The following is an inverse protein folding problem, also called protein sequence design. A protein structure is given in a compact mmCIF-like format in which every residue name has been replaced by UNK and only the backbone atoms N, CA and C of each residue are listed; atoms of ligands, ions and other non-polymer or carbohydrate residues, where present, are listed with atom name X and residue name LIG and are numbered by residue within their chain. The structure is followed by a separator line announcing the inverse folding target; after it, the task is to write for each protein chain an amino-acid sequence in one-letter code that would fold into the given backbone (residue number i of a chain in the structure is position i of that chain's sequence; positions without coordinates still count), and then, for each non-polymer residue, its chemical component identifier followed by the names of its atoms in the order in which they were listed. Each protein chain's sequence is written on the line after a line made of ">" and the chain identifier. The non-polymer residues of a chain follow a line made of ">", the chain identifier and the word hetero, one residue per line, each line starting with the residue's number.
data_IF_494656592353
#
_entry.id   IF_494656592353
#
_cell.length_a   1.000
_cell.length_b   1.000
_cell.length_c   1.000
_cell.angle_alpha   90.00
_cell.angle_beta   90.00
_cell.angle_gamma   90.00
#
_symmetry.space_group_name_H-M   'P 1'
#
loop_
_entity.id
_entity.type
_entity.pdbx_description
1 polymer ?
#
# COMPACT_ATOMS: atom_id res chain seq x y z
N UNK A 1 -3.60 1.33 -17.41
CA UNK A 1 -3.02 1.41 -16.19
C UNK A 1 -4.30 1.79 -15.56
N UNK A 2 -4.80 2.72 -15.68
CA UNK A 2 -6.63 2.93 -15.15
C UNK A 2 -7.04 1.60 -15.30
N UNK A 3 -7.48 1.42 -16.80
CA UNK A 3 -8.44 0.78 -17.06
C UNK A 3 -8.29 -1.04 -16.68
N UNK A 4 -6.74 -1.14 -16.16
CA UNK A 4 -6.24 -2.49 -15.27
C UNK A 4 -6.40 -2.25 -14.17
N UNK A 5 -6.45 -1.33 -13.31
CA UNK A 5 -7.22 -1.32 -12.00
C UNK A 5 -8.28 -1.27 -12.02
N UNK A 6 -9.53 -1.04 -12.45
CA UNK A 6 -10.63 -0.95 -12.31
C UNK A 6 -11.20 -2.62 -13.26
N UNK A 7 -10.33 -2.74 -14.26
CA UNK A 7 -10.67 -4.18 -14.31
C UNK A 7 -10.90 -5.01 -13.58
N UNK A 8 -9.05 -4.96 -12.95
CA UNK A 8 -8.77 -6.04 -11.14
C UNK A 8 -9.89 -6.25 -10.28
N UNK A 9 -10.72 -4.68 -9.96
CA UNK A 9 -11.12 -4.06 -8.85
C UNK A 9 -12.75 -5.26 -9.05
N UNK A 10 -12.86 -4.99 -10.33
CA UNK A 10 -14.29 -6.21 -10.98
C UNK A 10 -14.32 -7.53 -10.62
N UNK A 11 -12.57 -8.09 -10.38
CA UNK A 11 -12.42 -9.50 -10.61
C UNK A 11 -12.26 -10.17 -9.05
N UNK A 12 -12.17 -8.90 -8.45
CA UNK A 12 -11.88 -8.94 -6.48
C UNK A 12 -13.37 -10.30 -6.01
N UNK A 13 -12.77 -11.68 -5.68
CA UNK A 13 -14.16 -12.19 -4.99
C UNK A 13 -14.59 -11.73 -3.72
N UNK A 14 -15.37 -11.15 -3.35
CA UNK A 14 -15.53 -10.82 -1.88
C UNK A 14 -15.59 -11.76 -1.19
N UNK A 15 -15.20 -11.66 0.28
CA UNK A 15 -15.37 -12.60 1.59
C UNK A 15 -16.62 -12.46 2.08
N UNK A 16 -17.55 -13.51 2.43
CA UNK A 16 -18.86 -13.33 2.82
C UNK A 16 -18.93 -12.75 4.25
N UNK A 17 -18.16 -12.49 4.97
CA UNK A 17 -18.06 -11.67 5.81
C UNK A 17 -16.40 -11.27 6.00
N UNK A 18 -16.19 -9.88 6.77
CA UNK A 18 -15.50 -9.83 7.24
C UNK A 18 -14.66 -10.60 8.30
N UNK A 19 -12.95 -10.64 8.39
CA UNK A 19 -12.49 -11.85 8.81
C UNK A 19 -11.92 -11.61 10.23
N UNK A 20 -12.32 -10.14 10.77
CA UNK A 20 -12.62 -9.38 11.96
C UNK A 20 -13.04 -8.62 12.21
N UNK A 21 -14.02 -8.10 13.20
CA UNK A 21 -14.72 -6.89 13.81
C UNK A 21 -14.23 -5.82 14.13
N UNK A 22 -12.44 -5.33 13.72
CA UNK A 22 -11.85 -4.72 13.89
C UNK A 22 -12.12 -3.37 12.79
N UNK A 23 -11.73 -1.68 12.47
CA UNK A 23 -11.59 -1.09 11.22
C UNK A 23 -10.43 -1.32 10.87
N UNK A 24 -9.69 -1.12 9.39
CA UNK A 24 -8.77 -0.70 8.96
C UNK A 24 -8.71 0.39 9.03
N UNK A 25 -7.35 1.58 9.41
CA UNK A 25 -6.91 3.18 9.24
C UNK A 25 -5.69 2.14 8.35
N UNK A 26 -6.04 2.85 7.02
CA UNK A 26 -4.91 2.70 6.08
C UNK A 26 -4.22 3.84 5.76
N UNK A 27 -2.89 4.53 5.74
CA UNK A 27 -2.16 5.40 5.95
C UNK A 27 -0.91 5.29 4.80
N UNK A 28 -1.51 6.01 3.79
CA UNK A 28 -0.24 6.55 2.27
C UNK A 28 -0.19 8.13 2.42
N UNK A 29 1.06 7.71 2.20
CA UNK A 29 1.96 9.00 1.63
C UNK A 29 1.05 10.33 0.71
N UNK A 30 1.09 11.44 0.80
CA UNK A 30 0.87 12.10 -0.01
C UNK A 30 1.51 12.06 -2.05
N UNK A 31 0.64 12.17 -2.47
CA UNK A 31 1.55 12.18 -4.02
C UNK A 31 2.58 13.32 -3.86
N UNK A 32 2.94 14.37 -3.49
CA UNK A 32 3.81 15.19 -3.40
C UNK A 32 4.84 14.24 -2.92
N UNK A 33 4.59 14.25 -1.87
CA UNK A 33 5.66 13.38 -0.72
C UNK A 33 6.37 12.66 -1.55
N UNK A 34 5.76 11.52 -1.78
CA UNK A 34 6.02 10.43 -2.70
C UNK A 34 7.01 10.69 -3.95
N UNK A 35 7.02 11.82 -4.17
CA UNK A 35 7.44 11.65 -5.57
C UNK A 35 8.96 12.92 -5.19
N UNK A 36 8.72 13.53 -4.08
CA UNK A 36 10.04 14.22 -3.65
C UNK A 36 11.17 12.94 -2.91
N UNK A 37 10.36 12.23 -2.04
CA UNK A 37 11.28 11.43 -1.78
C UNK A 37 11.43 10.32 -2.74
N UNK A 38 11.28 10.09 -3.63
CA UNK A 38 12.05 9.51 -5.03
C UNK A 38 13.21 9.99 -5.64
N UNK A 39 12.56 11.04 -5.59
CA UNK A 39 13.52 12.38 -6.67
C UNK A 39 14.98 12.34 -5.73
N UNK A 40 14.42 12.50 -4.36
CA UNK A 40 15.53 12.76 -3.09
C UNK A 40 16.83 11.40 -3.28
N UNK A 41 15.88 10.13 -3.26
CA UNK A 41 16.46 8.81 -3.31
C UNK A 41 17.58 8.47 -4.10
N UNK A 42 16.52 8.76 -5.65
CA UNK A 42 17.51 8.89 -7.01
C UNK A 42 18.32 10.02 -7.51
N UNK A 43 18.50 10.67 -6.96
CA UNK A 43 19.63 12.16 -6.90
C UNK A 43 20.90 11.46 -6.34
N UNK A 44 20.79 10.32 -4.89
CA UNK A 44 22.25 9.71 -4.40
C UNK A 44 22.50 9.02 -5.74
N UNK A 45 22.06 8.46 -6.51
CA UNK A 45 23.07 7.90 -7.73
C UNK A 45 22.62 8.72 -8.80
N UNK A 46 21.83 9.83 -9.37
CA UNK A 46 21.73 10.40 -10.87
C UNK A 46 21.56 12.00 -10.03
N UNK A 47 22.44 12.51 -9.65
CA UNK A 47 22.54 14.14 -8.89
C UNK A 47 21.53 14.62 -9.77
N UNK A 48 22.06 15.19 -10.83
CA UNK A 48 20.95 15.93 -12.01
C UNK A 48 19.19 15.50 -12.22
N UNK A 49 18.93 14.76 -11.79
CA UNK A 49 17.36 14.00 -11.55
C UNK A 49 16.49 15.10 -11.40
N UNK A 50 15.47 15.48 -12.39
CA UNK A 50 14.47 16.40 -12.05
C UNK A 50 13.32 16.21 -11.44
N UNK A 51 12.41 16.67 -10.99
CA UNK A 51 11.08 16.24 -10.62
C UNK A 51 10.49 16.37 -11.73
N UNK A 52 10.65 16.71 -13.16
CA UNK A 52 9.94 16.94 -14.73
C UNK A 52 9.85 15.59 -14.76
N UNK A 53 11.64 14.92 -15.28
CA UNK A 53 11.94 13.23 -15.55
C UNK A 53 11.44 12.35 -14.60
N UNK A 54 11.10 12.67 -13.01
CA UNK A 54 9.92 11.92 -12.51
C UNK A 54 8.44 11.54 -12.33
N UNK A 55 8.32 12.96 -13.13
CA UNK A 55 6.96 12.87 -13.46
C UNK A 55 6.39 12.20 -14.39
N UNK A 56 7.65 12.11 -15.61
CA UNK A 56 7.31 12.05 -17.10
C UNK A 56 7.36 10.30 -16.79
N UNK A 57 7.85 9.64 -16.07
CA UNK A 57 8.05 8.39 -15.87
C UNK A 57 7.07 7.72 -15.48
N UNK A 58 5.90 6.72 -16.09
CA UNK A 58 5.00 6.10 -16.06
C UNK A 58 4.72 5.29 -14.43
N UNK A 59 6.49 4.39 -14.56
CA UNK A 59 6.74 3.92 -13.41
C UNK A 59 6.34 4.61 -11.81
N UNK A 60 6.08 5.93 -11.77
CA UNK A 60 6.16 6.41 -10.75
C UNK A 60 4.83 6.81 -10.36
N UNK A 61 4.29 7.19 -11.40
CA UNK A 61 2.73 7.54 -11.55
C UNK A 61 2.14 6.12 -11.58
N UNK A 62 2.02 5.43 -11.95
CA UNK A 62 1.90 3.81 -11.77
C UNK A 62 1.88 3.29 -10.50
N UNK A 63 2.93 3.30 -10.19
CA UNK A 63 3.24 3.14 -8.24
C UNK A 63 2.43 3.62 -7.23
N UNK A 64 2.73 5.00 -7.51
CA UNK A 64 1.84 5.75 -6.14
C UNK A 64 -0.24 5.18 -6.53
N UNK A 65 -0.44 5.35 -8.20
CA UNK A 65 -1.78 4.60 -8.10
C UNK A 65 -1.98 3.34 -7.46
N UNK A 66 -0.88 2.50 -7.81
CA UNK A 66 -0.99 0.83 -6.89
C UNK A 66 -1.23 1.38 -5.62
N UNK A 67 -0.50 1.88 -5.28
CA UNK A 67 -0.78 2.26 -3.63
C UNK A 67 -1.88 2.67 -3.03
N UNK A 68 -2.62 3.77 -3.83
CA UNK A 68 -4.05 4.50 -2.97
C UNK A 68 -5.00 3.36 -3.46
N UNK A 69 -4.76 2.09 -4.53
CA UNK A 69 -5.96 1.49 -5.33
C UNK A 69 -6.02 0.00 -3.98
N UNK A 70 -5.17 0.23 -3.05
CA UNK A 70 -4.71 -1.09 -2.46
C UNK A 70 -5.87 -1.38 -0.99
N UNK A 71 -6.61 0.15 -0.85
CA UNK A 71 -7.37 0.21 0.48
C UNK A 71 -8.67 0.13 -0.23
N UNK A 72 -9.28 -0.04 -1.36
CA UNK A 72 -10.37 0.34 -2.44
C UNK A 72 -10.51 -1.72 -2.60
N UNK A 73 -8.90 -1.96 -2.92
CA UNK A 73 -9.38 -3.50 -2.97
C UNK A 73 -9.48 -4.52 -1.98
N UNK A 74 -8.84 -3.76 -0.88
CA UNK A 74 -9.26 -4.68 0.54
C UNK A 74 -10.86 -4.40 0.98
N UNK A 75 -11.38 -3.08 0.65
CA UNK A 75 -12.81 -3.29 1.16
C UNK A 75 -13.86 -3.77 -0.17
N UNK A 76 -13.37 -3.64 -1.41
CA UNK A 76 -14.14 -4.94 -2.16
C UNK A 76 -13.92 -6.29 -2.03
N UNK A 77 -12.61 -6.83 -1.37
CA UNK A 77 -12.71 -7.43 -0.79
C UNK A 77 -13.26 -8.58 0.56
N UNK A 78 -13.97 -7.35 1.12
CA UNK A 78 -14.30 -7.45 2.42
C UNK A 78 -13.89 -7.90 3.70
N UNK A 79 -12.72 -7.56 3.50
CA UNK A 79 -11.03 -8.49 4.61
C UNK A 79 -11.73 -7.56 5.94
N UNK A 80 -11.95 -6.79 5.42
CA UNK A 80 -12.56 -5.44 6.99
C UNK A 80 -13.91 -5.01 6.85
N UNK A 81 -14.59 -4.82 8.03
CA UNK A 81 -15.83 -3.99 7.94
C UNK A 81 -15.95 -2.71 7.70
N UNK A 82 -14.70 -1.75 7.75
CA UNK A 82 -14.31 -0.75 7.55
C UNK A 82 -13.55 -0.05 7.38
N UNK A 83 -13.09 0.77 6.53
CA UNK A 83 -11.52 1.02 5.75
C UNK A 83 -11.90 2.64 6.14
N UNK A 84 -10.68 3.79 6.66
CA UNK A 84 -10.59 4.89 6.85
C UNK A 84 -8.85 4.87 5.69
N UNK A 85 -8.98 6.14 4.93
CA UNK A 85 -7.72 5.99 4.60
C UNK A 85 -7.15 7.74 4.93
N UNK A 86 -6.09 7.52 5.45
CA UNK A 86 -5.11 8.94 5.67
C UNK A 86 -4.23 9.08 4.93
N UNK A 87 -4.43 10.38 4.13
CA UNK A 87 -3.07 10.83 3.66
C UNK A 87 -2.06 11.40 3.92
N UNK A 88 -0.93 11.22 4.29
CA UNK A 88 -0.17 12.09 4.57
C UNK A 88 1.20 12.00 4.65
N UNK A 89 1.88 13.38 4.58
CA UNK A 89 3.41 13.55 4.13
C UNK A 89 4.08 12.72 5.07
N UNK A 90 4.15 12.68 6.06
CA UNK A 90 4.95 11.86 6.95
C UNK A 90 4.38 10.76 7.80
N UNK A 91 4.21 9.42 7.33
CA UNK A 91 3.73 8.39 8.45
C UNK A 91 3.87 8.12 9.83
N UNK A 92 4.26 9.33 10.30
CA UNK A 92 4.47 9.30 11.88
C UNK A 92 3.09 9.53 12.86
N UNK A 93 3.12 8.63 13.71
CA UNK A 93 2.02 8.26 14.98
C UNK A 93 0.49 8.07 14.69
N UNK A 94 0.69 6.86 13.64
CA UNK A 94 -1.07 6.17 13.34
C UNK A 94 -0.20 5.06 14.24
N UNK A 95 -1.22 4.81 15.51
CA UNK A 95 -0.79 3.48 16.34
C UNK A 95 -2.55 2.94 16.52
N UNK A 96 -2.36 1.49 16.12
CA UNK A 96 -3.68 0.41 16.64
C UNK A 96 -4.20 0.74 17.45
N UNK A 97 -5.41 0.49 17.81
CA UNK A 97 -5.56 0.49 18.97
C UNK A 97 -6.58 -1.00 19.01
N UNK A 98 -7.35 -1.53 20.27
CA UNK A 98 -8.26 -2.50 20.33
C UNK A 98 -8.70 -2.76 19.33
N UNK A 99 -10.03 -1.50 18.60
CA UNK A 99 -11.17 -1.28 17.75
C UNK A 99 -10.16 -1.13 16.44
N UNK A 100 -9.04 -1.08 15.98
CA UNK A 100 -8.43 -0.75 15.09
C UNK A 100 -6.89 -0.99 14.39
N UNK A 101 -6.55 -1.79 13.23
CA UNK A 101 -5.40 -2.31 12.70
C UNK A 101 -5.16 -0.44 12.23
N UNK A 102 -3.41 -0.83 11.65
CA UNK A 102 -3.08 0.03 10.63
C UNK A 102 -2.46 -0.74 10.02
N UNK A 103 -2.24 -0.08 8.68
CA UNK A 103 -1.91 -0.45 7.60
C UNK A 103 -0.98 0.80 6.68
N UNK A 104 0.16 0.93 6.69
CA UNK A 104 1.22 2.14 6.68
C UNK A 104 2.25 1.67 5.56
N UNK A 105 1.88 2.72 4.86
CA UNK A 105 3.05 2.88 3.61
C UNK A 105 4.11 3.61 4.05
N UNK A 106 5.26 2.49 3.65
CA UNK A 106 6.43 3.51 4.28
C UNK A 106 7.26 3.25 3.02
N UNK A 107 7.74 4.61 2.73
CA UNK A 107 8.75 5.20 1.63
C UNK A 107 10.09 4.79 1.53
N UNK A 108 10.86 3.96 0.82
CA UNK A 108 12.20 3.55 1.10
C UNK A 108 13.04 4.99 1.36
N UNK A 109 14.09 5.34 2.35
CA UNK A 109 14.90 6.16 2.16
C UNK A 109 16.12 5.96 1.67
N UNK A 110 16.13 5.13 0.85
CA UNK A 110 17.90 4.34 0.24
C UNK A 110 17.37 4.08 -1.23
N UNK A 111 18.66 4.19 -1.55
CA UNK A 111 19.12 3.56 -3.56
C UNK A 111 18.71 1.91 -3.34
N UNK A 112 17.81 1.52 -3.91
CA UNK A 112 18.21 0.26 -4.41
C UNK A 112 16.78 -0.72 -3.09
N UNK A 113 16.28 0.29 -2.61
CA UNK A 113 15.66 -0.55 -1.63
C UNK A 113 13.95 -0.24 -2.11
N UNK A 114 13.05 -0.93 -1.59
CA UNK A 114 11.69 -1.06 -2.38
C UNK A 114 11.06 -0.10 -0.95
N UNK A 115 10.14 0.41 -1.58
CA UNK A 115 9.12 0.94 -0.69
C UNK A 115 8.01 -0.37 0.07
N UNK A 116 7.19 -0.27 1.46
CA UNK A 116 7.11 -1.15 1.98
C UNK A 116 5.52 -0.83 2.79
N UNK A 117 4.56 -2.27 2.72
CA UNK A 117 3.27 -1.79 3.52
C UNK A 117 3.82 -2.81 4.99
N UNK A 118 3.50 -1.79 5.77
CA UNK A 118 3.11 -2.38 7.13
C UNK A 118 2.01 -2.39 8.15
N UNK A 119 1.82 -3.58 8.42
CA UNK A 119 0.57 -4.08 9.27
C UNK A 119 1.03 -3.91 10.66
N UNK A 120 0.54 -3.10 11.42
CA UNK A 120 0.60 -3.18 12.89
C UNK A 120 -1.26 -3.39 13.63
N UNK A 121 -1.68 -4.10 14.22
CA UNK A 121 -2.13 -4.16 15.00
C UNK A 121 -1.43 -4.21 16.75
N UNK A 122 -2.63 -3.97 17.43
CA UNK A 122 -2.07 -3.54 18.86
C UNK A 122 -2.08 -4.88 19.93
N UNK A 123 -2.44 -6.27 19.27
CA UNK A 123 -2.36 -7.90 19.87
C UNK A 123 -0.64 -8.37 19.22
N UNK A 124 -1.02 -8.00 18.28
CA UNK A 124 0.08 -8.68 17.14
C UNK A 124 1.92 -7.78 16.93
N UNK A 125 1.96 -6.54 17.29
CA UNK A 125 2.61 -5.82 16.97
C UNK A 125 2.51 -5.69 15.41
N UNK A 126 3.53 -5.21 14.86
CA UNK A 126 4.08 -4.47 13.52
C UNK A 126 4.92 -5.57 12.77
N UNK A 127 4.48 -5.45 11.44
CA UNK A 127 4.71 -6.60 10.43
C UNK A 127 5.33 -6.04 8.77
N UNK A 128 5.65 -6.64 8.48
CA UNK A 128 6.30 -6.26 6.96
C UNK A 128 4.59 -7.39 6.10
N UNK A 129 4.12 -6.40 5.22
CA UNK A 129 3.30 -7.16 4.24
C UNK A 129 3.57 -7.11 2.80
N UNK A 130 4.02 -8.12 2.27
CA UNK A 130 4.68 -8.25 0.52
C UNK A 130 3.81 -9.15 0.06
N UNK A 131 3.26 -8.98 -1.10
CA UNK A 131 2.80 -9.80 -1.91
C UNK A 131 3.62 -10.67 -2.49
N UNK A 132 3.74 -11.90 -2.85
CA UNK A 132 4.86 -12.77 -3.78
C UNK A 132 5.28 -12.21 -4.35
N UNK A 133 7.00 -12.33 -4.42
CA UNK A 133 7.56 -11.60 -5.42
C UNK A 133 7.97 -12.91 -6.86
N UNK A 134 7.66 -14.00 -6.17
CA UNK A 134 7.97 -15.17 -7.51
C UNK A 134 7.19 -15.05 -8.33
N UNK A 135 5.36 -14.25 -8.30
CA UNK A 135 4.59 -14.35 -9.01
C UNK A 135 4.92 -13.27 -10.27
N UNK A 136 4.83 -13.61 -11.11
CA UNK A 136 5.24 -13.02 -12.66
C UNK A 136 3.71 -12.00 -12.93
N UNK A 137 2.43 -12.31 -12.88
CA UNK A 137 1.24 -11.87 -13.71
C UNK A 137 0.99 -10.58 -12.29
N UNK A 138 0.66 -9.45 -12.66
CA UNK A 138 0.07 -8.38 -12.00
C UNK A 138 -1.34 -8.61 -11.25
N UNK A 139 -1.80 -9.19 -11.17
CA UNK A 139 -3.00 -9.56 -10.80
C UNK A 139 -3.27 -10.56 -9.73
N UNK A 140 -1.66 -11.66 -10.03
CA UNK A 140 -1.59 -12.50 -9.19
C UNK A 140 -1.24 -12.37 -7.99
N UNK A 141 -0.04 -10.68 -7.87
CA UNK A 141 0.33 -10.32 -7.13
C UNK A 141 -0.38 -9.86 -6.06
N UNK A 142 -1.02 -8.73 -6.85
CA UNK A 142 -2.19 -8.28 -6.03
C UNK A 142 -3.22 -8.92 -5.42
N UNK A 143 -3.32 -10.16 -5.78
CA UNK A 143 -4.59 -11.39 -4.82
C UNK A 143 -3.32 -11.80 -3.48
N UNK A 144 -2.09 -12.12 -3.90
CA UNK A 144 -0.99 -12.10 -3.35
C UNK A 144 -1.10 -11.15 -1.87
N UNK A 145 -1.26 -10.25 -2.52
CA UNK A 145 -1.06 -8.82 -1.55
C UNK A 145 -2.38 -8.41 -0.54
N UNK A 146 -3.40 -9.19 -1.14
CA UNK A 146 -5.08 -8.80 -0.60
C UNK A 146 -4.79 -10.23 0.46
N UNK A 147 -4.27 -11.65 0.15
CA UNK A 147 -4.10 -12.71 0.98
C UNK A 147 -2.90 -12.57 2.19
N UNK A 148 -2.13 -12.03 2.11
CA UNK A 148 -1.41 -11.40 3.14
C UNK A 148 -1.70 -10.19 4.00
N UNK A 149 -2.47 -9.42 3.64
CA UNK A 149 -3.24 -8.27 4.49
C UNK A 149 -4.49 -9.21 5.08
N UNK A 150 -5.50 -10.64 4.85
CA UNK A 150 -6.43 -11.16 5.34
C UNK A 150 -6.01 -11.90 6.37
N UNK A 151 -4.47 -12.97 5.87
CA UNK A 151 -3.56 -13.59 6.98
C UNK A 151 -3.69 -12.61 8.11
N UNK A 152 -2.87 -11.40 8.04
CA UNK A 152 -2.70 -10.53 8.79
C UNK A 152 -3.90 -10.02 9.88
N UNK A 153 -5.14 -9.66 9.04
CA UNK A 153 -6.20 -9.65 10.05
C UNK A 153 -6.94 -10.84 11.11
N UNK A 154 -6.43 -12.04 10.54
CA UNK A 154 -6.61 -12.83 11.08
C UNK A 154 -6.28 -13.10 12.49
N UNK A 155 -4.92 -13.24 12.67
CA UNK A 155 -4.03 -13.12 13.91
C UNK A 155 -4.09 -11.88 15.24
#
# INVERSE_FOLDING_TARGET
>A
MVADQDAYTSQIKPLIRPVTDKNLVVVVPSRTYFMENHLRVLREGTPNLTMAAIDANPGFATGYSEYINLPKWIETKKIYPSIEVKVVDVPTSILPTDQSDALIMTLTPKLGARDQWYFHSAKNGKRAIQGDNGVVELFDRWDSMLDAVKTAAMQ
#
